data_IF_552334207031
#
_entry.id   IF_552334207031
#
_cell.length_a   1.000
_cell.length_b   1.000
_cell.length_c   1.000
_cell.angle_alpha   90.00
_cell.angle_beta   90.00
_cell.angle_gamma   90.00
#
_symmetry.space_group_name_H-M   'P 1'
#
loop_
_entity.id
_entity.type
_entity.pdbx_description
1 polymer ?
#
# COMPACT_ATOMS: atom_id res chain seq x y z
N UNK A 1 -8.26 7.12 10.48
CA UNK A 1 -8.63 7.87 9.62
C UNK A 1 -9.59 7.64 7.96
N UNK A 2 -9.68 7.58 6.72
CA UNK A 2 -10.44 7.21 6.01
C UNK A 2 -9.99 5.46 5.68
N UNK A 3 -10.74 4.39 5.47
CA UNK A 3 -10.58 3.01 5.50
C UNK A 3 -9.94 2.88 4.10
N UNK A 4 -8.64 2.61 4.05
CA UNK A 4 -7.63 2.03 3.02
C UNK A 4 -8.38 1.76 2.02
N UNK A 5 -8.84 0.62 1.54
CA UNK A 5 -9.68 0.06 0.66
C UNK A 5 -10.71 0.55 -0.15
N UNK A 6 -11.48 1.13 0.74
CA UNK A 6 -12.39 2.45 -0.13
C UNK A 6 -11.49 3.66 -0.82
N UNK A 7 -10.68 4.35 0.03
CA UNK A 7 -10.26 5.18 -0.77
C UNK A 7 -9.24 4.35 -2.10
N UNK A 8 -8.71 3.19 -2.18
CA UNK A 8 -7.91 2.53 -3.17
C UNK A 8 -9.15 2.11 -4.45
N UNK A 9 -10.41 1.90 -3.86
CA UNK A 9 -11.59 1.93 -5.03
C UNK A 9 -11.66 2.82 -5.81
N UNK A 10 -12.06 4.10 -5.03
CA UNK A 10 -12.03 4.90 -5.39
C UNK A 10 -11.15 5.78 -6.38
N UNK A 11 -10.41 5.31 -6.19
CA UNK A 11 -9.16 5.90 -6.44
C UNK A 11 -8.89 4.94 -8.38
N UNK A 12 -9.07 3.90 -8.02
CA UNK A 12 -9.07 2.93 -9.22
C UNK A 12 -10.43 3.45 -9.95
N UNK A 13 -11.39 3.46 -9.50
CA UNK A 13 -12.61 4.02 -10.90
C UNK A 13 -12.42 5.17 -11.22
N UNK A 14 -11.49 6.41 -10.53
CA UNK A 14 -11.17 7.15 -10.98
C UNK A 14 -10.11 7.46 -12.08
N UNK A 15 -9.28 6.38 -11.96
CA UNK A 15 -8.28 5.84 -13.46
C UNK A 15 -8.42 5.56 -14.61
N UNK A 16 -9.93 5.30 -13.95
CA UNK A 16 -10.97 4.44 -15.80
C UNK A 16 -10.85 6.27 -16.48
N UNK A 17 -10.73 7.53 -15.89
CA UNK A 17 -11.11 8.70 -16.44
C UNK A 17 -9.80 9.19 -16.97
N UNK A 18 -9.04 9.39 -18.39
CA UNK A 18 -7.63 9.54 -18.94
C UNK A 18 -7.35 11.51 -18.52
N UNK A 19 -8.80 11.50 -18.12
CA UNK A 19 -8.75 13.41 -17.47
C UNK A 19 -8.55 13.81 -16.11
N UNK A 20 -9.11 12.95 -15.50
CA UNK A 20 -9.07 12.94 -14.33
C UNK A 20 -7.76 13.21 -13.26
N UNK A 21 -7.79 14.25 -12.29
CA UNK A 21 -6.08 14.84 -12.06
C UNK A 21 -6.47 14.16 -10.32
N UNK A 22 -5.95 13.45 -10.07
CA UNK A 22 -5.14 12.99 -8.70
C UNK A 22 -5.33 14.35 -7.67
N UNK A 23 -5.84 14.65 -6.81
CA UNK A 23 -5.48 15.68 -5.87
C UNK A 23 -5.06 15.40 -4.73
N UNK A 24 -4.16 15.75 -3.78
CA UNK A 24 -3.41 15.27 -2.05
C UNK A 24 -3.51 13.24 -1.57
N UNK A 25 -2.97 12.67 -3.07
CA UNK A 25 -2.64 11.59 -2.69
C UNK A 25 -2.15 11.25 -1.61
N UNK A 26 -0.66 12.20 -1.27
CA UNK A 26 0.22 11.99 -0.63
C UNK A 26 -0.41 12.00 1.12
N UNK A 27 -1.33 12.49 1.22
CA UNK A 27 -1.80 12.74 2.79
C UNK A 27 -2.49 11.19 3.39
N UNK A 28 -2.41 10.13 2.28
CA UNK A 28 -3.18 8.80 2.12
C UNK A 28 -2.58 8.05 3.22
N UNK A 29 -0.72 8.66 2.57
CA UNK A 29 0.10 7.99 3.27
C UNK A 29 0.65 8.16 4.71
N UNK A 30 -0.38 8.79 5.10
CA UNK A 30 0.10 9.23 6.44
C UNK A 30 -0.80 8.15 7.04
N UNK A 31 -1.72 7.59 7.08
CA UNK A 31 -2.13 6.64 7.48
C UNK A 31 -1.63 5.11 7.77
N UNK A 32 -1.03 4.60 8.57
CA UNK A 32 -0.92 3.57 9.05
C UNK A 32 -1.12 2.18 7.99
N UNK A 33 -2.72 2.24 8.29
CA UNK A 33 -3.54 1.18 7.62
C UNK A 33 -3.48 0.41 6.38
N UNK A 34 -2.75 1.71 5.64
CA UNK A 34 -2.29 1.65 3.48
C UNK A 34 -1.13 0.69 3.88
N UNK A 35 -0.03 0.38 4.71
CA UNK A 35 1.01 0.14 4.91
C UNK A 35 0.86 -1.41 5.40
N UNK A 36 -0.31 -1.63 6.25
CA UNK A 36 -0.93 -3.07 6.76
C UNK A 36 -1.62 -3.69 6.05
N UNK A 37 -2.53 -2.89 4.80
CA UNK A 37 -2.91 -3.84 3.83
C UNK A 37 -2.51 -4.16 2.61
N UNK A 38 -0.88 -3.58 2.13
CA UNK A 38 -0.03 -3.63 1.54
C UNK A 38 0.94 -4.73 1.99
N UNK A 39 1.31 -4.37 3.70
CA UNK A 39 2.18 -5.45 3.91
C UNK A 39 1.32 -7.20 4.03
N UNK A 40 0.45 -7.12 4.15
CA UNK A 40 -0.35 -8.30 4.44
C UNK A 40 -0.58 -8.97 2.69
N UNK A 41 -0.52 -8.10 1.88
CA UNK A 41 -0.53 -8.47 0.25
C UNK A 41 0.43 -8.98 -0.64
N UNK A 42 1.75 -8.32 0.53
CA UNK A 42 3.10 -8.90 -0.07
C UNK A 42 3.67 -10.02 0.63
N UNK A 43 3.64 -10.13 2.18
CA UNK A 43 3.96 -10.91 2.84
C UNK A 43 3.08 -12.35 2.35
N UNK A 44 1.85 -12.46 2.18
CA UNK A 44 1.17 -13.49 1.43
C UNK A 44 1.53 -14.16 0.00
N UNK A 45 2.87 -13.43 -0.55
CA UNK A 45 3.57 -14.46 -1.42
C UNK A 45 4.48 -14.85 -1.22
N UNK A 46 5.02 -16.38 -2.10
CA UNK A 46 6.03 -17.31 -1.92
C UNK A 46 7.54 -16.33 -1.67
N UNK A 47 7.47 -15.25 -2.48
CA UNK A 47 8.21 -14.53 -2.08
C UNK A 47 9.29 -13.40 -1.51
N UNK A 48 8.00 -13.60 -0.43
CA UNK A 48 7.90 -12.27 0.58
C UNK A 48 9.66 -12.84 1.64
N UNK A 49 9.98 -14.44 1.91
CA UNK A 49 11.33 -14.47 2.65
C UNK A 49 12.27 -14.44 2.08
N UNK A 50 12.46 -14.03 0.55
CA UNK A 50 13.69 -13.91 -0.55
C UNK A 50 14.20 -12.74 -0.04
N UNK A 51 15.38 -12.83 0.26
CA UNK A 51 16.17 -11.08 0.41
C UNK A 51 16.47 -10.59 -0.57
N UNK A 52 15.97 -9.06 -0.47
CA UNK A 52 15.91 -7.93 -1.36
C UNK A 52 17.51 -7.83 -1.63
N UNK A 53 17.82 -6.50 -2.74
CA UNK A 53 18.97 -6.29 -2.88
C UNK A 53 20.13 -5.82 -1.64
N UNK A 54 19.15 -5.34 -0.81
CA UNK A 54 19.77 -5.22 0.55
C UNK A 54 20.19 -5.85 1.44
N UNK A 55 19.90 -7.40 1.37
CA UNK A 55 20.11 -8.30 2.17
C UNK A 55 18.33 -8.95 3.00
N UNK A 56 17.47 -7.47 3.04
CA UNK A 56 16.52 -8.13 4.33
C UNK A 56 15.25 -8.41 3.72
N UNK A 57 14.91 -8.92 4.52
CA UNK A 57 13.30 -10.29 4.20
C UNK A 57 12.38 -9.01 5.08
N UNK A 58 11.00 -9.07 4.25
CA UNK A 58 9.90 -8.20 4.61
C UNK A 58 9.37 -8.06 6.57
N UNK A 59 10.26 -9.41 7.20
CA UNK A 59 9.82 -9.87 8.13
C UNK A 59 10.55 -8.66 9.45
N UNK A 60 11.04 -8.10 8.75
CA UNK A 60 11.55 -7.02 9.77
C UNK A 60 11.12 -5.67 9.84
N UNK A 61 9.69 -5.64 8.97
CA UNK A 61 8.45 -4.27 9.86
C UNK A 61 7.63 -4.32 10.72
N UNK A 62 8.21 -4.31 11.77
CA UNK A 62 7.98 -4.02 13.23
C UNK A 62 6.53 -2.68 13.37
N UNK A 63 5.36 -3.31 13.76
CA UNK A 63 4.86 -2.06 14.57
C UNK A 63 5.49 -1.64 16.08
N UNK A 64 6.01 -0.65 15.52
CA UNK A 64 6.48 0.83 16.61
C UNK A 64 5.43 0.97 17.67
#
# INVERSE_FOLDING_TARGET
MRNPIDVLNSLSDKAKDPTYRYERLYRNLYNPEFYLVAYKNVYANDGSMTPGMDGNTIDGMSSR
#
